data_IF_016679694067
#
_entry.id   IF_016679694067
#
_cell.length_a   1.000
_cell.length_b   1.000
_cell.length_c   1.000
_cell.angle_alpha   90.00
_cell.angle_beta   90.00
_cell.angle_gamma   90.00
#
_symmetry.space_group_name_H-M   'P 1'
#
loop_
_entity.id
_entity.type
_entity.pdbx_description
1 polymer ?
#
# COMPACT_ATOMS: atom_id res chain seq x y z
N UNK A 1 -17.24 0.52 14.57
CA UNK A 1 -16.74 1.75 15.39
C UNK A 1 -15.86 0.90 15.36
N UNK A 2 -14.70 -0.08 15.62
CA UNK A 2 -14.01 -0.59 16.69
C UNK A 2 -12.65 -0.01 17.03
N UNK A 3 -12.19 0.82 16.13
CA UNK A 3 -10.51 1.26 16.13
C UNK A 3 -10.83 2.94 16.80
N UNK A 4 -12.11 3.72 16.43
CA UNK A 4 -12.54 4.95 17.50
C UNK A 4 -12.44 4.65 18.68
N UNK A 5 -13.30 3.06 19.22
CA UNK A 5 -13.76 2.82 20.14
C UNK A 5 -12.84 2.94 21.79
N UNK A 6 -11.42 2.28 21.30
CA UNK A 6 -10.11 2.79 21.55
C UNK A 6 -9.34 4.13 22.06
N UNK A 7 -9.76 5.00 21.41
CA UNK A 7 -9.30 5.92 21.37
C UNK A 7 -10.24 7.25 21.46
N UNK A 8 -11.45 7.06 21.77
CA UNK A 8 -12.46 8.21 21.77
C UNK A 8 -11.98 9.32 23.18
N UNK A 9 -11.44 8.52 23.96
CA UNK A 9 -10.90 9.42 25.22
C UNK A 9 -10.30 10.05 24.71
N UNK A 10 -9.13 9.37 24.53
CA UNK A 10 -7.83 10.60 23.39
C UNK A 10 -8.25 11.79 22.70
N UNK A 11 -8.96 11.45 22.07
CA UNK A 11 -9.55 12.35 20.50
C UNK A 11 -10.57 13.66 21.28
N UNK A 12 -11.19 13.01 22.22
CA UNK A 12 -12.07 14.42 23.03
C UNK A 12 -11.13 15.33 23.93
N UNK A 13 -10.04 14.59 24.36
CA UNK A 13 -9.38 15.54 25.54
C UNK A 13 -8.81 16.45 24.39
N UNK A 14 -7.81 15.97 23.65
CA UNK A 14 -7.35 16.49 21.97
C UNK A 14 -8.25 17.51 21.41
N UNK A 15 -9.33 17.06 21.27
CA UNK A 15 -10.52 18.05 20.61
C UNK A 15 -11.09 19.38 21.79
N UNK A 16 -10.86 18.97 22.89
CA UNK A 16 -11.01 19.79 24.21
C UNK A 16 -9.77 20.96 24.43
N UNK A 17 -8.82 20.16 24.26
CA UNK A 17 -7.19 21.19 24.58
C UNK A 17 -7.16 22.13 22.87
N UNK A 18 -7.46 21.50 21.67
CA UNK A 18 -7.52 22.56 20.59
C UNK A 18 -8.66 23.10 20.21
N UNK A 19 -9.80 23.10 21.05
CA UNK A 19 -11.38 24.01 20.88
C UNK A 19 -11.86 23.61 19.65
N UNK A 20 -11.84 22.24 19.12
CA UNK A 20 -12.20 21.77 17.97
C UNK A 20 -13.85 22.19 18.32
N UNK A 21 -14.62 22.95 16.95
CA UNK A 21 -15.86 22.64 16.99
C UNK A 21 -16.61 21.56 16.28
N UNK A 22 -17.66 21.10 16.77
CA UNK A 22 -18.49 19.66 16.62
C UNK A 22 -17.76 19.50 14.92
N UNK A 23 -17.52 20.03 13.76
CA UNK A 23 -17.52 19.83 12.68
C UNK A 23 -15.70 19.24 12.73
N UNK A 24 -15.04 19.92 13.02
CA UNK A 24 -13.31 19.50 13.72
C UNK A 24 -13.48 18.19 14.35
N UNK A 25 -13.93 18.12 14.87
CA UNK A 25 -14.26 16.84 16.12
C UNK A 25 -14.22 15.51 14.96
N UNK A 26 -15.02 15.83 14.41
CA UNK A 26 -16.08 14.77 13.39
C UNK A 26 -15.42 14.21 12.17
N UNK A 27 -14.62 15.43 11.56
CA UNK A 27 -14.41 14.97 10.39
C UNK A 27 -12.89 14.07 11.41
N UNK A 28 -12.19 14.44 11.98
CA UNK A 28 -10.94 14.39 12.58
C UNK A 28 -11.09 12.77 13.20
N UNK A 29 -11.79 12.46 13.67
CA UNK A 29 -12.82 11.02 14.18
C UNK A 29 -13.08 10.22 13.08
N UNK A 30 -13.39 10.52 12.39
CA UNK A 30 -13.44 9.94 10.56
C UNK A 30 -12.56 9.35 9.99
N UNK A 31 -11.46 10.47 10.30
CA UNK A 31 -10.65 10.15 9.79
C UNK A 31 -9.13 9.05 10.30
N UNK A 32 -10.09 9.05 12.18
CA UNK A 32 -9.01 8.06 12.52
C UNK A 32 -9.26 6.75 12.38
N UNK A 33 -10.58 6.74 12.27
CA UNK A 33 -11.42 5.72 12.32
C UNK A 33 -11.11 4.93 10.55
N UNK A 34 -11.01 5.74 10.14
CA UNK A 34 -10.61 5.19 8.34
C UNK A 34 -9.51 5.28 8.28
N UNK A 35 -8.42 6.26 8.38
CA UNK A 35 -7.00 5.43 9.39
C UNK A 35 -6.59 4.14 9.22
N UNK A 36 -7.46 3.95 10.62
CA UNK A 36 -7.08 2.59 11.87
C UNK A 36 -7.60 1.48 10.63
N UNK A 37 -8.82 1.49 9.92
CA UNK A 37 -9.61 0.60 9.22
C UNK A 37 -8.44 0.15 8.08
N UNK A 38 -7.99 1.34 7.74
CA UNK A 38 -7.10 0.95 6.04
C UNK A 38 -5.91 0.52 6.22
N UNK A 39 -4.96 0.62 7.43
CA UNK A 39 -3.82 0.15 8.06
C UNK A 39 -3.95 -1.93 8.60
N UNK A 40 -5.62 -1.67 9.38
CA UNK A 40 -5.57 -3.33 9.46
C UNK A 40 -5.96 -4.11 8.30
N UNK A 41 -6.41 -3.38 7.37
CA UNK A 41 -6.60 -4.03 6.11
C UNK A 41 -5.82 -4.48 5.11
N UNK A 42 -4.39 -3.11 4.89
CA UNK A 42 -3.52 -3.28 4.38
C UNK A 42 -2.59 -4.86 5.49
N UNK A 43 -2.47 -4.63 6.65
CA UNK A 43 -1.51 -5.69 7.12
C UNK A 43 -1.99 -6.89 6.90
N UNK A 44 -3.63 -7.28 7.00
CA UNK A 44 -3.65 -8.35 7.02
C UNK A 44 -3.64 -8.69 5.38
N UNK A 45 -4.07 -7.83 4.17
CA UNK A 45 -3.81 -8.73 2.86
C UNK A 45 -1.84 -8.53 2.85
N UNK A 46 -1.42 -7.43 2.74
CA UNK A 46 0.64 -8.07 3.23
C UNK A 46 0.45 -9.50 3.63
N UNK A 47 -0.08 -9.88 4.90
CA UNK A 47 0.44 -10.89 5.47
C UNK A 47 -0.02 -12.37 4.42
N UNK A 48 -1.31 -12.01 4.24
CA UNK A 48 -1.90 -12.78 2.72
C UNK A 48 -1.06 -13.60 1.53
N UNK A 49 -0.15 -12.03 1.58
CA UNK A 49 0.45 -11.61 0.24
C UNK A 49 1.27 -12.90 0.01
N UNK A 50 2.17 -13.89 1.37
CA UNK A 50 2.86 -13.96 1.30
C UNK A 50 4.52 -13.46 0.57
N UNK A 51 4.74 -12.45 0.45
CA UNK A 51 5.91 -11.16 -0.29
C UNK A 51 6.85 -11.94 0.48
N UNK A 52 8.48 -12.26 -0.16
CA UNK A 52 9.33 -12.82 0.44
C UNK A 52 9.76 -11.70 1.44
N UNK A 53 9.47 -10.78 1.06
CA UNK A 53 10.24 -9.11 2.04
C UNK A 53 8.70 -8.16 1.12
N UNK A 54 8.88 -7.05 2.41
CA UNK A 54 8.23 -5.82 1.95
C UNK A 54 9.30 -4.85 1.41
N UNK A 55 8.75 -4.38 0.02
CA UNK A 55 9.50 -3.18 -0.70
C UNK A 55 8.47 -2.73 -1.16
N UNK A 56 8.87 -0.87 -1.30
CA UNK A 56 7.96 -0.25 -2.17
C UNK A 56 8.57 0.04 -3.18
N UNK A 57 8.51 0.86 -4.44
CA UNK A 57 8.95 1.23 -5.71
C UNK A 57 9.70 2.68 -5.45
N UNK A 58 9.10 3.40 -4.26
CA UNK A 58 10.23 4.41 -3.74
C UNK A 58 11.43 4.38 -3.66
N UNK A 59 12.13 2.97 -2.99
CA UNK A 59 12.86 2.00 -2.68
C UNK A 59 13.59 1.57 -3.44
N UNK A 60 12.75 1.87 -4.91
CA UNK A 60 13.67 1.10 -6.24
C UNK A 60 14.99 1.89 -6.73
N UNK A 61 15.76 1.70 -6.87
CA UNK A 61 16.90 2.46 -7.54
C UNK A 61 17.06 2.45 -8.97
N UNK A 62 16.74 3.06 -9.78
CA UNK A 62 16.37 3.22 -10.97
C UNK A 62 17.98 3.40 -11.49
N UNK A 63 19.03 3.83 -11.11
CA UNK A 63 20.04 4.60 -11.28
C UNK A 63 20.70 3.31 -11.95
N UNK A 64 20.65 1.92 -11.18
CA UNK A 64 20.79 0.62 -11.26
C UNK A 64 20.66 -0.29 -12.09
N UNK A 65 19.07 0.39 -12.82
CA UNK A 65 18.85 -0.24 -14.49
C UNK A 65 18.21 0.82 -15.14
N UNK A 66 19.22 1.71 -16.08
CA UNK A 66 18.91 2.66 -16.92
C UNK A 66 17.79 2.48 -17.96
N UNK A 67 17.71 0.86 -18.08
CA UNK A 67 17.27 0.72 -19.43
C UNK A 67 15.65 0.65 -19.00
N UNK A 68 14.94 0.71 -17.14
CA UNK A 68 13.78 0.79 -17.29
C UNK A 68 12.90 2.14 -17.65
N UNK A 69 12.06 2.17 -18.59
CA UNK A 69 11.49 3.42 -18.49
C UNK A 69 10.58 3.94 -17.04
N UNK A 70 10.88 4.96 -16.62
CA UNK A 70 10.47 5.26 -15.48
C UNK A 70 8.86 5.75 -15.64
N UNK A 71 8.31 5.93 -16.60
CA UNK A 71 6.72 6.55 -17.22
C UNK A 71 6.22 5.09 -17.36
N UNK A 72 6.75 3.89 -17.37
CA UNK A 72 6.19 2.76 -17.75
C UNK A 72 5.59 2.40 -15.99
N UNK A 73 6.82 2.35 -15.38
CA UNK A 73 6.68 1.93 -13.76
C UNK A 73 6.11 2.47 -13.11
N UNK A 74 5.36 4.28 -13.06
CA UNK A 74 5.15 4.91 -12.56
C UNK A 74 3.62 4.61 -12.99
N UNK A 75 3.10 4.65 -14.60
CA UNK A 75 1.77 3.73 -15.09
C UNK A 75 1.10 2.30 -13.88
N UNK A 76 2.76 1.46 -14.35
CA UNK A 76 2.02 0.13 -13.59
C UNK A 76 1.89 0.43 -12.12
N UNK A 77 2.26 1.14 -11.52
CA UNK A 77 2.14 1.74 -10.08
C UNK A 77 0.92 2.42 -10.07
N UNK A 78 -0.22 2.97 -11.05
CA UNK A 78 -1.56 3.52 -10.65
C UNK A 78 -2.70 2.39 -10.70
N UNK A 79 -2.13 0.62 -11.10
CA UNK A 79 -3.12 -0.34 -11.16
C UNK A 79 -3.60 -0.83 -11.73
N UNK A 80 -3.91 0.21 -12.81
CA UNK A 80 -5.40 0.43 -13.95
C UNK A 80 -5.05 -0.96 -14.71
N UNK A 81 -3.98 -1.46 -15.01
CA UNK A 81 -3.70 -3.10 -15.24
C UNK A 81 -4.49 -3.97 -14.32
N UNK A 82 -4.45 -3.88 -13.09
CA UNK A 82 -5.53 -4.82 -11.92
C UNK A 82 -6.96 -5.00 -12.46
N UNK A 83 -7.79 -3.25 -12.78
CA UNK A 83 -8.50 -2.92 -13.15
C UNK A 83 -9.37 -3.81 -14.52
N UNK A 84 -8.26 -3.69 -15.34
CA UNK A 84 -8.39 -3.97 -16.50
C UNK A 84 -8.46 -5.55 -17.01
N UNK A 85 -7.77 -6.34 -15.75
CA UNK A 85 -7.75 -7.57 -15.64
C UNK A 85 -6.58 -8.44 -16.53
N UNK A 86 -5.40 -7.35 -17.34
CA UNK A 86 -4.47 -7.05 -17.51
C UNK A 86 -3.11 -8.10 -16.89
N UNK A 87 -2.07 -8.87 -17.68
CA UNK A 87 -1.11 -9.67 -17.45
C UNK A 87 0.09 -8.37 -17.61
N UNK A 88 0.68 -8.52 -16.48
CA UNK A 88 2.16 -7.67 -16.76
C UNK A 88 3.05 -8.36 -16.39
N UNK A 89 4.35 -8.45 -17.45
CA UNK A 89 5.18 -9.39 -17.52
C UNK A 89 6.80 -8.87 -17.33
N UNK A 90 7.68 -8.65 -16.30
CA UNK A 90 8.65 -8.54 -16.37
C UNK A 90 9.95 -9.14 -17.00
N UNK A 91 10.56 -8.66 -17.76
CA UNK A 91 11.40 -9.47 -19.01
C UNK A 91 12.37 -8.85 -18.62
N UNK A 92 13.69 -9.78 -18.40
CA UNK A 92 15.63 -9.52 -18.56
C UNK A 92 16.26 -10.27 -17.77
N UNK A 93 17.21 -10.16 -17.59
CA UNK A 93 18.91 -10.41 -17.10
C UNK A 93 18.40 -10.92 -15.65
N UNK A 94 18.80 -11.73 -15.04
CA UNK A 94 19.14 -11.96 -13.79
C UNK A 94 19.63 -11.46 -12.90
N UNK A 95 19.29 -10.46 -11.42
CA UNK A 95 19.96 -9.25 -10.72
C UNK A 95 19.35 -8.19 -10.94
N UNK A 96 18.30 -7.94 -12.62
CA UNK A 96 18.14 -6.18 -12.72
C UNK A 96 16.82 -5.56 -11.62
N UNK A 97 16.49 -6.67 -10.26
CA UNK A 97 15.33 -5.64 -9.83
C UNK A 97 13.91 -6.00 -10.13
N UNK A 98 14.14 -6.90 -11.43
CA UNK A 98 12.41 -7.59 -11.59
C UNK A 98 11.56 -8.07 -10.68
N UNK A 99 11.80 -8.73 -9.43
CA UNK A 99 11.65 -9.18 -8.03
C UNK A 99 11.55 -8.04 -7.40
N UNK A 100 12.03 -7.10 -7.44
CA UNK A 100 11.43 -6.11 -6.60
C UNK A 100 10.50 -5.21 -7.18
N UNK A 101 10.24 -5.14 -8.71
CA UNK A 101 9.16 -4.36 -8.93
C UNK A 101 8.05 -5.36 -9.12
N UNK A 102 8.28 -6.69 -9.08
CA UNK A 102 6.95 -7.89 -8.65
C UNK A 102 6.02 -6.86 -7.22
N UNK A 103 6.94 -6.96 -6.06
CA UNK A 103 6.73 -7.02 -4.77
C UNK A 103 6.24 -5.64 -4.44
N UNK A 104 7.07 -4.62 -4.95
CA UNK A 104 6.23 -3.44 -4.93
C UNK A 104 5.61 -3.11 -5.30
N UNK A 105 4.76 -3.47 -6.78
CA UNK A 105 3.54 -3.40 -7.31
C UNK A 105 2.54 -4.37 -6.26
N UNK A 106 3.08 -5.48 -5.60
CA UNK A 106 2.23 -6.14 -4.96
C UNK A 106 1.87 -5.57 -3.60
N UNK A 107 2.88 -4.73 -3.22
CA UNK A 107 2.46 -3.80 -1.80
C UNK A 107 1.81 -2.59 -2.19
N UNK A 108 1.69 -1.79 -3.39
CA UNK A 108 0.89 -0.58 -4.06
C UNK A 108 -0.78 -1.50 -4.06
N UNK A 109 -0.81 -2.89 -4.52
CA UNK A 109 -1.82 -3.20 -4.81
C UNK A 109 -2.44 -3.89 -3.58
N UNK A 110 -1.66 -4.07 -2.61
CA UNK A 110 -2.50 -4.36 -0.98
C UNK A 110 -2.05 -3.20 0.02
N UNK A 111 -1.62 -1.68 -0.92
CA UNK A 111 -2.63 -1.03 0.03
C UNK A 111 -3.55 -0.25 -0.52
N UNK A 112 -4.06 -0.44 -2.01
CA UNK A 112 -4.97 -0.18 -3.02
C UNK A 112 -6.14 -0.89 -2.69
N UNK A 113 -6.44 -1.78 -1.82
CA UNK A 113 -7.62 -2.63 -1.05
C UNK A 113 -7.58 -3.92 -1.86
N UNK A 114 -6.28 -4.48 -2.88
CA UNK A 114 -6.49 -5.66 -3.76
C UNK A 114 -5.88 -6.64 -2.96
N UNK A 115 -6.69 -8.07 -2.83
CA UNK A 115 -5.76 -9.30 -2.67
C UNK A 115 -4.68 -9.72 -3.04
N UNK A 116 -3.41 -10.01 -3.10
CA UNK A 116 -2.57 -10.36 -3.58
C UNK A 116 -1.96 -11.55 -3.09
N UNK A 117 -0.95 -12.42 -3.88
CA UNK A 117 -0.59 -13.66 -3.88
C UNK A 117 0.77 -13.48 -4.60
N UNK A 118 1.64 -13.77 -3.83
CA UNK A 118 3.54 -14.08 -4.33
C UNK A 118 3.88 -15.36 -4.11
N UNK A 119 3.73 -16.10 -5.68
CA UNK A 119 4.38 -17.59 -5.71
C UNK A 119 5.74 -17.56 -6.45
N UNK A 120 7.10 -18.45 -5.87
CA UNK A 120 8.44 -18.13 -6.74
C UNK A 120 7.61 -19.24 -7.70
N UNK A 121 8.25 -19.52 -8.57
CA UNK A 121 8.83 -20.43 -9.59
C UNK A 121 9.44 -21.59 -8.66
N UNK A 122 9.05 -22.05 -7.92
CA UNK A 122 9.46 -23.53 -7.32
C UNK A 122 9.33 -24.83 -8.80
N UNK A 123 10.70 -25.46 -9.25
CA UNK A 123 10.62 -26.14 -9.72
C UNK A 123 10.02 -27.32 -9.20
#
# INVERSE_FOLDING_TARGET
MEHLGYQVESLLEQAAKEELNYREFLCRALQQEWSGRHQRGMESRLKQARLPWVKTLEQFDFSFQPGIDHKVVRELAGLAFVGRSENVILLGPPGVGKTHLAVALGVKAADAGHRVLFMPLTG
#
